data_IF_216962683484
#
_entry.id   IF_216962683484
#
_cell.length_a   1.000
_cell.length_b   1.000
_cell.length_c   1.000
_cell.angle_alpha   90.00
_cell.angle_beta   90.00
_cell.angle_gamma   90.00
#
_symmetry.space_group_name_H-M   'P 1'
#
loop_
_entity.id
_entity.type
_entity.pdbx_description
1 polymer ?
#
# COMPACT_ATOMS: atom_id res chain seq x y z
N UNK A 1 -6.99 -10.50 -8.07
CA UNK A 1 -7.37 -9.52 -7.27
C UNK A 1 -5.49 -9.27 -6.80
N UNK A 2 -4.52 -10.13 -6.90
CA UNK A 2 -3.15 -9.88 -6.80
C UNK A 2 -2.39 -9.07 -7.80
N UNK A 3 -2.83 -9.42 -8.88
CA UNK A 3 -2.14 -8.39 -10.67
C UNK A 3 -2.55 -7.17 -10.43
N UNK A 4 -3.80 -6.50 -10.35
CA UNK A 4 -3.76 -5.51 -10.17
C UNK A 4 -2.83 -4.28 -9.19
N UNK A 5 -2.56 -4.85 -8.05
CA UNK A 5 -1.91 -4.44 -6.89
C UNK A 5 -0.15 -4.26 -7.63
N UNK A 6 0.25 -5.49 -8.25
CA UNK A 6 1.15 -5.73 -9.08
C UNK A 6 1.71 -4.74 -9.78
N UNK A 7 0.72 -4.25 -10.75
CA UNK A 7 0.46 -3.78 -12.18
C UNK A 7 0.46 -2.48 -11.34
N UNK A 8 -0.12 -1.46 -10.12
CA UNK A 8 0.24 -0.65 -9.68
C UNK A 8 1.37 -0.56 -9.56
N UNK A 9 1.84 -1.18 -8.32
CA UNK A 9 3.45 -1.26 -7.83
C UNK A 9 4.27 -0.84 -9.12
N UNK A 10 4.10 -1.59 -10.43
CA UNK A 10 5.23 -1.74 -11.37
C UNK A 10 5.22 -0.51 -12.13
N UNK A 11 4.20 0.04 -12.16
CA UNK A 11 3.64 1.28 -13.16
C UNK A 11 4.72 2.47 -11.68
N UNK A 12 4.29 1.99 -10.42
CA UNK A 12 4.90 2.94 -9.47
C UNK A 12 6.71 3.81 -10.16
N UNK A 13 6.86 2.33 -10.33
CA UNK A 13 8.15 1.86 -9.92
C UNK A 13 8.73 2.28 -11.45
N UNK A 14 8.23 2.16 -12.73
CA UNK A 14 8.33 2.57 -13.81
C UNK A 14 8.56 4.03 -14.12
N UNK A 15 7.03 4.68 -13.44
CA UNK A 15 7.44 6.07 -13.08
C UNK A 15 8.19 6.77 -12.55
N UNK A 16 8.85 6.51 -11.36
CA UNK A 16 9.84 6.42 -10.64
C UNK A 16 11.17 6.86 -11.77
N UNK A 17 11.53 5.79 -12.03
CA UNK A 17 12.33 5.60 -12.87
C UNK A 17 12.35 6.40 -14.22
N UNK A 18 11.41 6.56 -14.78
CA UNK A 18 11.20 7.58 -16.03
C UNK A 18 9.98 8.41 -16.13
N UNK A 19 9.57 9.78 -15.54
CA UNK A 19 8.10 10.15 -15.09
C UNK A 19 7.81 10.33 -17.06
N UNK A 20 8.37 10.27 -17.93
CA UNK A 20 7.70 10.39 -19.15
C UNK A 20 7.20 9.00 -19.54
N UNK A 21 7.06 8.04 -18.98
CA UNK A 21 6.99 6.57 -19.20
C UNK A 21 5.79 6.47 -19.84
N UNK A 22 5.28 5.37 -20.70
CA UNK A 22 3.62 5.21 -21.09
C UNK A 22 3.50 4.17 -19.80
N UNK A 23 2.45 4.75 -19.70
CA UNK A 23 1.76 3.48 -18.24
C UNK A 23 0.96 2.64 -18.68
N UNK A 24 0.78 2.71 -19.77
CA UNK A 24 0.04 1.49 -20.47
C UNK A 24 0.78 0.38 -20.41
N UNK A 25 1.94 0.77 -20.27
CA UNK A 25 2.73 -0.80 -20.93
C UNK A 25 2.85 -1.47 -19.62
N UNK A 26 2.36 -0.86 -18.15
CA UNK A 26 2.42 -1.66 -17.40
C UNK A 26 0.89 -1.40 -16.38
N UNK A 27 0.28 -0.71 -16.87
CA UNK A 27 -1.22 -0.57 -15.94
C UNK A 27 -2.10 -0.88 -17.81
N UNK A 28 -2.86 -1.47 -18.32
CA UNK A 28 -3.59 -2.26 -19.12
C UNK A 28 -4.71 -1.61 -18.91
N UNK A 29 -5.74 -1.86 -18.19
CA UNK A 29 -7.00 -1.58 -17.49
C UNK A 29 -7.65 -1.81 -15.66
N UNK A 30 -8.75 -1.29 -15.86
CA UNK A 30 -9.15 -1.46 -14.04
C UNK A 30 -9.23 -2.82 -13.94
N UNK A 31 -9.10 -3.20 -12.63
CA UNK A 31 -9.91 -4.63 -12.34
C UNK A 31 -11.20 -4.31 -11.57
N UNK A 32 -12.12 -5.16 -11.60
CA UNK A 32 -13.23 -5.04 -11.01
C UNK A 32 -13.61 -5.97 -9.89
N UNK A 33 -13.54 -6.28 -8.55
CA UNK A 33 -14.41 -6.93 -7.67
C UNK A 33 -15.16 -8.01 -8.20
N UNK A 34 -16.41 -8.22 -9.20
CA UNK A 34 -16.96 -9.26 -8.82
C UNK A 34 -16.45 -9.51 -10.34
N UNK A 35 -15.15 -9.55 -10.98
CA UNK A 35 -14.48 -9.59 -11.88
C UNK A 35 -15.07 -9.26 -13.48
N UNK A 36 -15.38 -9.88 -14.33
CA UNK A 36 -16.11 -9.96 -16.01
C UNK A 36 -14.86 -9.31 -17.01
N UNK A 37 -15.22 -9.39 -18.43
CA UNK A 37 -14.69 -9.11 -19.88
C UNK A 37 -14.91 -7.72 -19.05
N UNK A 38 -13.28 -7.01 -19.50
CA UNK A 38 -13.86 -5.23 -20.26
C UNK A 38 -13.34 -5.52 -21.64
N UNK A 39 -14.19 -4.80 -22.19
CA UNK A 39 -14.30 -4.35 -23.57
C UNK A 39 -13.00 -3.60 -23.83
N UNK A 40 -12.07 -4.00 -24.47
CA UNK A 40 -10.69 -3.07 -24.27
C UNK A 40 -10.81 -2.27 -25.31
N UNK A 41 -10.84 -0.79 -25.07
CA UNK A 41 -10.39 0.62 -26.39
C UNK A 41 -9.34 0.97 -25.92
N UNK A 42 -8.13 1.28 -26.35
CA UNK A 42 -7.15 1.77 -25.74
C UNK A 42 -7.16 3.19 -26.03
N UNK A 43 -7.79 3.49 -26.77
CA UNK A 43 -7.99 5.49 -26.62
C UNK A 43 -8.95 5.89 -25.59
N UNK A 44 -9.97 4.79 -25.14
CA UNK A 44 -10.67 5.07 -24.22
C UNK A 44 -9.84 4.99 -23.30
N UNK A 45 -9.35 3.84 -22.55
CA UNK A 45 -8.25 3.55 -21.63
C UNK A 45 -7.65 5.18 -21.56
N UNK A 46 -6.99 5.35 -22.53
CA UNK A 46 -5.75 6.35 -22.26
C UNK A 46 -6.08 8.16 -22.10
N UNK A 47 -7.77 8.34 -22.47
CA UNK A 47 -8.59 9.22 -21.81
C UNK A 47 -8.77 9.57 -20.71
N UNK A 48 -9.44 7.98 -20.03
CA UNK A 48 -9.35 7.83 -18.67
C UNK A 48 -8.38 8.60 -17.96
N UNK A 49 -7.18 7.55 -17.90
CA UNK A 49 -6.17 8.08 -17.65
C UNK A 49 -5.35 9.20 -17.62
N UNK A 50 -5.90 10.02 -18.28
CA UNK A 50 -5.32 11.06 -18.63
C UNK A 50 -6.58 12.20 -17.75
N UNK A 51 -7.44 11.70 -18.03
CA UNK A 51 -8.28 13.24 -17.88
C UNK A 51 -8.52 12.81 -16.26
N UNK A 52 -8.75 11.44 -15.55
CA UNK A 52 -9.34 10.58 -14.83
C UNK A 52 -10.85 10.37 -14.40
N UNK A 53 -11.50 10.54 -15.69
CA UNK A 53 -13.02 10.22 -16.37
C UNK A 53 -13.20 9.58 -17.33
N UNK A 54 -14.41 8.78 -17.65
CA UNK A 54 -14.58 8.20 -18.70
C UNK A 54 -15.70 7.03 -18.38
N UNK A 55 -15.88 5.91 -19.34
CA UNK A 55 -16.89 5.36 -18.70
C UNK A 55 -16.20 4.13 -19.74
N UNK A 56 -15.68 2.92 -19.16
CA UNK A 56 -15.20 1.43 -19.83
C UNK A 56 -17.30 0.39 -19.75
N UNK A 57 -16.50 -0.35 -20.90
CA UNK A 57 -17.69 -1.18 -20.86
C UNK A 57 -17.66 -2.89 -20.43
N UNK A 58 -18.11 -3.49 -19.24
CA UNK A 58 -17.88 -4.93 -18.63
C UNK A 58 -18.95 -5.83 -18.90
N UNK A 59 -18.52 -6.91 -19.59
CA UNK A 59 -19.40 -7.86 -19.97
C UNK A 59 -18.86 -8.94 -18.57
N UNK A 60 -20.44 -9.41 -17.95
CA UNK A 60 -20.38 -11.22 -17.05
C UNK A 60 -19.87 -11.90 -18.58
N UNK A 61 -18.70 -13.02 -17.40
CA UNK A 61 -17.98 -14.05 -18.00
C UNK A 61 -19.30 -15.21 -17.43
N UNK A 62 -19.22 -16.15 -19.00
CA UNK A 62 -20.39 -17.15 -18.87
C UNK A 62 -19.38 -18.46 -19.29
N UNK A 63 -19.86 -19.67 -19.16
CA UNK A 63 -19.89 -20.84 -19.65
C UNK A 63 -20.92 -21.69 -20.01
N UNK A 64 -20.64 -22.49 -21.26
CA UNK A 64 -22.31 -23.59 -21.91
C UNK A 64 -21.99 -25.04 -21.70
N UNK A 65 -22.42 -25.42 -20.78
CA UNK A 65 -22.56 -26.71 -20.16
C UNK A 65 -23.63 -27.46 -21.32
N UNK A 66 -23.04 -27.96 -22.16
CA UNK A 66 -23.70 -28.88 -22.92
C UNK A 66 -24.19 -30.05 -22.98
N UNK A 67 -23.95 -30.77 -21.53
CA UNK A 67 -24.50 -32.34 -21.06
C UNK A 67 -25.89 -31.53 -20.56
N UNK A 68 -25.88 -30.39 -19.96
CA UNK A 68 -27.30 -30.23 -19.13
C UNK A 68 -27.69 -29.22 -20.06
N UNK A 69 -27.27 -28.64 -21.04
CA UNK A 69 -27.93 -27.56 -21.80
C UNK A 69 -28.47 -26.25 -21.25
N UNK A 70 -27.11 -25.69 -20.36
CA UNK A 70 -27.29 -24.62 -19.40
C UNK A 70 -26.11 -23.65 -19.79
N UNK A 71 -26.62 -22.52 -19.61
CA UNK A 71 -25.68 -21.35 -19.53
C UNK A 71 -25.11 -20.84 -18.13
N UNK A 72 -23.86 -21.11 -17.59
CA UNK A 72 -23.79 -20.79 -16.34
C UNK A 72 -22.81 -19.49 -16.26
N UNK A 73 -23.33 -18.38 -15.61
CA UNK A 73 -22.48 -16.97 -15.22
C UNK A 73 -22.09 -17.58 -14.51
N UNK A 74 -20.98 -16.92 -14.00
CA UNK A 74 -19.90 -17.28 -12.74
C UNK A 74 -19.31 -15.82 -12.97
N UNK A 75 -19.21 -14.40 -13.32
CA UNK A 75 -18.80 -13.33 -13.04
C UNK A 75 -19.65 -12.25 -13.89
N UNK A 76 -20.26 -11.08 -12.88
CA UNK A 76 -21.03 -10.11 -13.62
C UNK A 76 -20.54 -9.02 -13.71
N UNK A 77 -20.92 -7.69 -14.33
CA UNK A 77 -20.14 -6.72 -14.23
C UNK A 77 -20.73 -5.65 -12.73
N UNK A 78 -19.45 -4.95 -11.94
CA UNK A 78 -19.87 -4.34 -10.92
C UNK A 78 -20.94 -3.77 -10.64
N UNK A 79 -21.27 -3.30 -11.41
CA UNK A 79 -22.54 -1.75 -11.19
C UNK A 79 -24.37 -2.97 -11.10
N UNK A 80 -24.21 -4.31 -10.89
CA UNK A 80 -25.28 -4.88 -11.14
C UNK A 80 -25.15 -5.63 -10.06
N UNK A 81 -26.52 -6.92 -9.63
CA UNK A 81 -26.75 -7.54 -8.96
C UNK A 81 -27.30 -8.69 -9.43
N UNK A 82 -27.35 -10.43 -9.00
CA UNK A 82 -27.62 -11.31 -9.81
C UNK A 82 -29.07 -11.36 -10.30
N UNK A 83 -29.82 -10.46 -8.76
CA UNK A 83 -31.26 -10.47 -8.26
C UNK A 83 -31.80 -9.60 -9.48
N UNK A 84 -31.40 -8.48 -10.18
CA UNK A 84 -31.65 -7.33 -10.97
C UNK A 84 -31.57 -8.31 -12.35
N UNK A 85 -30.23 -8.81 -12.89
CA UNK A 85 -30.33 -9.75 -14.12
C UNK A 85 -31.62 -10.48 -14.28
N UNK A 86 -31.87 -11.49 -13.25
CA UNK A 86 -32.68 -12.11 -13.29
C UNK A 86 -34.09 -11.75 -13.18
N UNK A 87 -34.38 -10.92 -12.87
CA UNK A 87 -35.82 -9.97 -12.95
C UNK A 87 -36.17 -9.66 -14.14
N UNK A 88 -34.86 -8.55 -14.99
CA UNK A 88 -34.70 -8.20 -16.40
C UNK A 88 -34.64 -9.51 -17.15
N UNK A 89 -34.06 -10.50 -16.95
CA UNK A 89 -34.72 -11.44 -17.79
C UNK A 89 -35.51 -12.37 -17.83
N UNK A 90 -36.69 -11.95 -16.61
CA UNK A 90 -38.03 -12.37 -16.34
C UNK A 90 -38.56 -11.62 -17.24
N UNK A 91 -38.47 -10.37 -17.13
CA UNK A 91 -39.45 -9.44 -18.06
C UNK A 91 -38.86 -9.50 -18.98
N UNK A 92 -37.99 -9.79 -20.00
CA UNK A 92 -38.07 -9.97 -21.54
C UNK A 92 -38.40 -11.49 -21.60
N UNK A 93 -38.91 -12.44 -20.73
CA UNK A 93 -39.58 -13.78 -21.24
C UNK A 93 -40.85 -13.75 -21.32
N UNK A 94 -41.29 -12.24 -20.45
CA UNK A 94 -42.65 -12.47 -20.04
C UNK A 94 -43.13 -11.56 -21.30
N UNK A 95 -42.52 -10.80 -21.66
CA UNK A 95 -42.52 -9.95 -22.90
C UNK A 95 -42.17 -10.71 -24.10
N UNK A 96 -42.61 -12.15 -24.34
CA UNK A 96 -41.99 -12.63 -25.29
C UNK A 96 -40.75 -12.69 -26.12
N UNK A 97 -39.90 -11.82 -25.99
CA UNK A 97 -38.79 -11.06 -26.36
C UNK A 97 -37.23 -12.18 -26.13
N UNK A 98 -37.70 -13.41 -25.15
CA UNK A 98 -36.85 -14.04 -25.17
C UNK A 98 -37.64 -15.50 -25.03
N UNK A 99 -37.47 -16.48 -25.79
CA UNK A 99 -38.10 -17.27 -25.90
C UNK A 99 -37.38 -19.06 -25.75
N UNK A 100 -36.01 -18.56 -25.40
CA UNK A 100 -35.15 -19.67 -25.72
C UNK A 100 -35.14 -19.97 -24.29
N UNK A 101 -35.12 -19.78 -23.17
CA UNK A 101 -34.72 -20.12 -21.60
C UNK A 101 -36.33 -20.80 -21.21
N UNK A 102 -35.84 -21.92 -20.72
CA UNK A 102 -36.79 -22.61 -20.16
C UNK A 102 -37.10 -21.98 -18.48
N UNK A 103 -35.85 -22.31 -17.85
CA UNK A 103 -35.68 -22.36 -16.45
C UNK A 103 -34.28 -21.21 -16.29
N UNK A 104 -34.16 -20.73 -14.93
CA UNK A 104 -33.28 -19.62 -14.28
C UNK A 104 -33.31 -19.67 -12.68
N UNK A 105 -32.26 -20.21 -12.31
CA UNK A 105 -31.96 -20.79 -10.97
C UNK A 105 -30.54 -19.38 -10.47
N UNK A 106 -30.66 -18.78 -9.58
CA UNK A 106 -29.34 -18.69 -8.34
C UNK A 106 -28.82 -19.78 -7.76
N UNK A 107 -27.41 -19.78 -8.07
CA UNK A 107 -27.06 -21.54 -7.15
C UNK A 107 -25.75 -20.73 -6.83
N UNK A 108 -25.78 -19.65 -6.43
CA UNK A 108 -24.04 -18.69 -5.71
C UNK A 108 -24.44 -19.79 -4.42
N UNK A 109 -23.27 -19.84 -4.06
CA UNK A 109 -22.59 -20.09 -2.63
C UNK A 109 -21.28 -19.84 -2.40
N UNK A 110 -20.73 -20.71 -1.79
CA UNK A 110 -19.62 -20.62 -1.50
C UNK A 110 -18.38 -20.32 -2.17
N UNK A 111 -18.34 -21.43 -2.62
CA UNK A 111 -17.50 -21.15 -4.23
C UNK A 111 -17.32 -20.19 -5.00
N UNK A 112 -18.42 -19.49 -5.03
CA UNK A 112 -18.42 -18.49 -6.14
C UNK A 112 -19.98 -18.20 -6.55
N UNK A 113 -20.05 -16.61 -7.51
CA UNK A 113 -21.17 -16.69 -7.96
C UNK A 113 -21.55 -17.70 -9.06
N UNK A 114 -22.69 -18.42 -9.17
CA UNK A 114 -22.98 -19.43 -9.75
C UNK A 114 -24.97 -18.69 -10.40
N UNK A 115 -25.13 -17.98 -11.60
CA UNK A 115 -26.61 -17.99 -12.25
C UNK A 115 -26.28 -19.22 -13.27
N UNK A 116 -27.43 -19.85 -13.29
CA UNK A 116 -27.96 -20.63 -13.87
C UNK A 116 -29.28 -20.37 -14.95
N UNK A 117 -28.99 -20.96 -16.35
CA UNK A 117 -29.50 -20.48 -17.55
C UNK A 117 -30.26 -21.61 -17.93
N UNK A 118 -31.44 -22.50 -17.55
CA UNK A 118 -31.66 -23.54 -18.52
C UNK A 118 -32.35 -23.39 -19.75
N UNK A 119 -31.46 -24.30 -20.68
CA UNK A 119 -32.17 -23.40 -22.26
C UNK A 119 -33.02 -24.56 -23.20
N UNK A 120 -34.34 -24.50 -23.80
CA UNK A 120 -34.74 -24.81 -24.30
C UNK A 120 -33.94 -25.91 -25.42
N UNK A 121 -34.46 -27.49 -26.20
CA UNK A 121 -34.19 -27.55 -27.00
C UNK A 121 -34.20 -26.95 -27.94
N UNK A 122 -32.52 -27.43 -28.61
CA UNK A 122 -32.47 -26.20 -30.11
C UNK A 122 -32.24 -24.86 -30.07
N UNK A 123 -32.29 -24.79 -28.79
CA UNK A 123 -31.72 -22.81 -28.92
C UNK A 123 -30.49 -23.05 -28.87
N UNK A 124 -29.85 -21.62 -29.47
CA UNK A 124 -28.33 -21.36 -29.53
C UNK A 124 -27.96 -20.79 -28.65
N UNK A 125 -27.06 -20.92 -28.01
CA UNK A 125 -26.39 -20.47 -26.53
C UNK A 125 -25.85 -18.90 -26.77
N UNK A 126 -25.09 -18.95 -27.93
CA UNK A 126 -24.07 -17.56 -28.35
C UNK A 126 -24.91 -16.58 -28.87
N UNK A 127 -26.23 -16.97 -29.69
CA UNK A 127 -27.32 -15.73 -30.02
C UNK A 127 -28.02 -15.63 -28.90
N UNK A 128 -28.24 -16.16 -27.84
CA UNK A 128 -29.25 -15.94 -26.58
C UNK A 128 -28.07 -14.83 -25.43
N UNK A 129 -27.22 -15.52 -25.74
CA UNK A 129 -26.10 -14.73 -24.84
C UNK A 129 -25.97 -12.98 -25.52
N UNK A 130 -25.61 -13.15 -27.01
CA UNK A 130 -25.71 -11.49 -27.96
C UNK A 130 -27.01 -11.13 -27.27
N UNK A 131 -28.23 -11.64 -27.29
CA UNK A 131 -29.36 -10.74 -26.87
C UNK A 131 -29.25 -10.25 -25.43
N UNK A 132 -29.34 -11.06 -24.53
CA UNK A 132 -28.81 -11.02 -23.15
C UNK A 132 -28.14 -9.77 -23.26
N UNK A 133 -26.80 -9.91 -23.49
CA UNK A 133 -25.83 -8.27 -23.37
C UNK A 133 -26.28 -7.07 -23.95
N UNK A 134 -27.55 -7.06 -24.83
CA UNK A 134 -28.08 -5.84 -25.35
C UNK A 134 -29.15 -5.08 -24.60
N UNK A 135 -29.51 -6.07 -23.89
CA UNK A 135 -30.99 -6.17 -23.43
C UNK A 135 -30.96 -6.28 -21.46
N UNK A 136 -29.56 -6.38 -20.73
CA UNK A 136 -29.85 -6.83 -19.89
C UNK A 136 -28.45 -5.97 -19.31
N UNK A 137 -28.25 -5.97 -17.69
CA UNK A 137 -27.07 -5.65 -17.38
C UNK A 137 -26.24 -6.91 -17.19
N UNK A 138 -26.01 -7.80 -17.73
CA UNK A 138 -24.95 -8.50 -18.93
C UNK A 138 -23.74 -8.22 -18.99
N UNK A 139 -24.09 -6.40 -19.96
CA UNK A 139 -23.23 -5.88 -20.48
C UNK A 139 -23.51 -4.41 -20.10
N UNK A 140 -22.90 -3.78 -19.14
CA UNK A 140 -23.11 -2.74 -18.82
C UNK A 140 -21.70 -2.06 -18.92
N UNK A 141 -21.88 -0.24 -18.65
CA UNK A 141 -21.34 0.82 -18.48
C UNK A 141 -20.78 1.10 -17.24
N UNK A 142 -19.67 1.00 -17.33
CA UNK A 142 -18.79 1.56 -15.57
C UNK A 142 -18.54 3.00 -16.10
N UNK A 143 -18.81 4.26 -15.25
CA UNK A 143 -17.90 5.21 -14.92
C UNK A 143 -17.30 5.19 -14.24
N UNK A 144 -15.96 5.93 -14.78
CA UNK A 144 -14.79 6.34 -14.10
C UNK A 144 -14.95 7.44 -13.79
N UNK A 145 -14.28 7.53 -12.37
CA UNK A 145 -14.36 8.93 -11.79
C UNK A 145 -13.55 8.20 -10.84
N UNK A 146 -12.03 9.41 -10.65
CA UNK A 146 -10.78 9.34 -10.13
C UNK A 146 -11.16 10.88 -9.42
N UNK A 147 -11.77 10.34 -7.90
CA UNK A 147 -12.04 11.94 -7.49
C UNK A 147 -11.24 11.39 -6.23
N UNK A 148 -10.05 12.09 -6.02
CA UNK A 148 -8.93 12.05 -4.52
C UNK A 148 -8.67 12.84 -4.11
N UNK A 149 -8.84 12.87 -2.67
CA UNK A 149 -8.75 13.90 -1.93
C UNK A 149 -6.99 14.42 -1.77
N UNK A 150 -6.65 15.69 -1.75
CA UNK A 150 -5.37 16.46 -1.94
C UNK A 150 -5.70 17.43 -0.96
N UNK A 151 -4.13 17.11 0.17
CA UNK A 151 -4.51 18.18 1.45
C UNK A 151 -6.54 18.39 1.85
N UNK A 152 -7.33 17.65 1.58
CA UNK A 152 -8.76 17.38 2.08
C UNK A 152 -9.46 17.95 1.03
N UNK A 153 -8.78 18.44 0.33
CA UNK A 153 -9.63 19.01 -1.16
C UNK A 153 -9.94 18.05 -1.95
N UNK A 154 -11.15 17.75 -2.70
CA UNK A 154 -11.57 16.75 -3.59
C UNK A 154 -10.61 17.51 -4.80
N UNK A 155 -10.18 16.20 -5.71
CA UNK A 155 -9.91 16.84 -7.04
C UNK A 155 -10.09 15.63 -8.07
N UNK A 156 -10.72 15.66 -9.00
CA UNK A 156 -10.90 14.96 -10.06
C UNK A 156 -8.94 15.00 -10.62
N UNK A 157 -8.26 13.61 -11.28
CA UNK A 157 -7.07 13.39 -11.60
C UNK A 157 -6.79 11.84 -12.53
N UNK A 158 -6.09 12.39 -13.59
CA UNK A 158 -5.50 11.55 -14.25
C UNK A 158 -4.55 10.32 -13.57
N UNK A 159 -4.24 9.10 -13.90
CA UNK A 159 -3.24 8.72 -12.96
C UNK A 159 -1.89 8.96 -12.86
N UNK A 160 -1.39 9.68 -14.15
CA UNK A 160 0.10 10.52 -13.70
C UNK A 160 -0.19 11.32 -12.78
N UNK A 161 -1.20 12.61 -12.59
CA UNK A 161 -1.15 13.30 -11.73
C UNK A 161 -1.13 12.68 -9.95
N UNK A 162 -1.66 11.22 -10.23
CA UNK A 162 -1.90 10.87 -8.32
C UNK A 162 -0.69 10.44 -8.73
N UNK A 163 0.25 9.26 -9.19
CA UNK A 163 1.53 9.05 -8.75
C UNK A 163 2.23 10.17 -8.45
N UNK A 164 2.60 11.71 -9.29
CA UNK A 164 3.21 12.74 -8.82
C UNK A 164 2.74 12.98 -7.28
N UNK A 165 1.55 13.37 -6.81
CA UNK A 165 1.25 13.69 -5.67
C UNK A 165 1.11 12.52 -4.39
N UNK A 166 1.22 11.53 -4.99
CA UNK A 166 1.58 9.89 -3.94
C UNK A 166 2.83 9.98 -3.97
N UNK A 167 3.97 10.34 -4.76
CA UNK A 167 5.15 9.95 -4.73
C UNK A 167 5.41 11.39 -3.93
N UNK A 168 5.45 12.60 -4.11
CA UNK A 168 5.65 13.97 -3.34
C UNK A 168 5.37 13.52 -2.32
N UNK A 169 4.12 12.94 -1.72
CA UNK A 169 3.48 12.62 -0.59
C UNK A 169 4.34 11.87 0.02
N UNK A 170 4.82 10.82 -0.26
CA UNK A 170 5.12 9.43 0.26
C UNK A 170 6.83 9.91 0.25
N UNK A 171 7.47 11.01 -0.06
CA UNK A 171 8.85 11.01 -0.43
C UNK A 171 8.91 11.44 0.95
N UNK A 172 8.02 12.75 1.51
CA UNK A 172 8.14 13.39 2.72
C UNK A 172 7.80 12.38 4.22
N UNK A 173 6.76 11.12 3.63
CA UNK A 173 6.99 10.67 4.67
C UNK A 173 7.89 9.59 5.25
N UNK A 174 8.64 9.56 4.16
CA UNK A 174 10.13 8.74 4.08
C UNK A 174 11.15 9.97 4.94
N UNK A 175 11.16 10.67 4.25
CA UNK A 175 12.01 11.99 4.94
C UNK A 175 11.85 12.08 6.95
N UNK A 176 10.76 12.43 7.25
CA UNK A 176 9.95 12.42 8.32
C UNK A 176 10.36 10.99 9.21
N UNK A 177 9.89 10.11 8.66
CA UNK A 177 10.82 8.79 9.60
C UNK A 177 12.17 8.89 9.55
N UNK A 178 13.17 8.53 8.68
CA UNK A 178 14.48 8.96 8.56
C UNK A 178 14.89 9.78 9.52
N UNK A 179 14.23 11.25 9.77
CA UNK A 179 14.67 12.38 10.56
C UNK A 179 13.90 11.84 11.91
N UNK A 180 13.21 11.10 12.46
CA UNK A 180 12.87 10.37 13.28
C UNK A 180 13.85 9.69 13.87
N UNK A 181 14.26 8.46 13.33
CA UNK A 181 15.51 7.22 13.71
C UNK A 181 16.72 8.15 13.77
N UNK A 182 16.89 9.06 12.89
CA UNK A 182 18.31 10.08 13.25
C UNK A 182 18.31 11.02 14.31
N UNK A 183 17.50 10.88 14.71
CA UNK A 183 17.34 12.14 16.35
C UNK A 183 17.01 11.27 17.29
N UNK A 184 16.75 10.09 17.15
CA UNK A 184 16.68 8.95 18.30
C UNK A 184 17.92 8.36 18.32
N UNK A 185 19.05 7.91 17.37
CA UNK A 185 20.42 7.46 16.97
C UNK A 185 21.03 8.69 17.65
N UNK A 186 21.00 9.62 17.40
CA UNK A 186 21.81 10.64 18.00
C UNK A 186 21.83 11.01 19.73
N UNK A 187 20.44 11.24 20.11
CA UNK A 187 20.22 11.19 21.73
C UNK A 187 21.12 9.86 22.08
N UNK A 188 20.71 8.92 21.60
CA UNK A 188 21.81 7.30 21.83
C UNK A 188 23.38 7.59 22.23
N UNK A 189 23.82 7.87 21.01
CA UNK A 189 25.13 8.17 20.64
C UNK A 189 25.70 9.30 21.57
N UNK A 190 24.67 10.49 21.95
CA UNK A 190 24.76 11.46 22.74
C UNK A 190 25.30 10.79 24.20
N UNK A 191 24.26 9.93 24.77
CA UNK A 191 24.83 9.39 25.89
C UNK A 191 25.84 8.68 26.08
N UNK A 192 25.98 7.44 25.20
CA UNK A 192 27.04 6.75 25.36
C UNK A 192 28.35 7.52 24.93
N UNK A 193 28.43 8.65 24.36
CA UNK A 193 29.36 9.83 24.65
C UNK A 193 29.97 10.01 25.71
N UNK A 194 28.95 10.45 26.66
CA UNK A 194 29.08 10.69 27.97
C UNK A 194 29.50 9.66 28.97
N UNK A 195 29.02 7.98 28.61
CA UNK A 195 29.54 7.12 28.90
C UNK A 195 31.22 6.65 28.94
N UNK A 196 31.24 6.54 27.70
CA UNK A 196 32.92 6.73 27.06
C UNK A 196 33.80 7.55 27.71
N UNK A 197 33.44 8.73 27.82
CA UNK A 197 34.12 9.92 28.73
C UNK A 197 34.61 9.27 30.52
N UNK A 198 33.27 8.69 30.95
CA UNK A 198 33.50 8.13 31.80
C UNK A 198 34.08 6.63 32.51
N UNK A 199 33.78 5.75 31.09
CA UNK A 199 34.56 4.94 31.08
C UNK A 199 36.25 4.75 30.95
N UNK A 200 36.97 6.34 30.55
CA UNK A 200 38.38 6.31 30.30
C UNK A 200 38.86 6.27 32.07
N UNK A 201 37.82 6.77 32.93
CA UNK A 201 38.79 7.14 34.23
C UNK A 201 37.25 6.71 35.31
N UNK A 202 37.38 5.75 35.59
CA UNK A 202 35.72 5.11 36.26
C UNK A 202 36.76 5.52 37.49
N UNK A 203 37.70 5.32 37.95
CA UNK A 203 38.04 5.10 39.67
C UNK A 203 37.75 6.73 39.80
N UNK A 204 37.99 7.42 39.35
CA UNK A 204 37.87 8.94 39.30
C UNK A 204 36.23 8.95 39.46
N UNK A 205 35.49 8.44 38.68
CA UNK A 205 34.12 9.04 38.56
C UNK A 205 33.69 8.22 40.12
N UNK A 206 33.96 6.95 40.48
CA UNK A 206 33.60 6.07 41.91
C UNK A 206 34.14 7.20 43.17
N UNK A 207 35.32 7.97 42.79
CA UNK A 207 35.84 8.53 44.15
C UNK A 207 35.18 10.02 44.28
N UNK A 208 34.88 10.36 42.87
CA UNK A 208 33.30 12.07 43.17
C UNK A 208 32.24 11.22 43.54
N UNK A 209 31.73 10.56 43.36
CA UNK A 209 30.75 9.89 43.58
C UNK A 209 30.59 9.29 45.51
N UNK A 210 31.73 9.19 45.82
CA UNK A 210 31.55 8.76 47.39
C UNK A 210 32.17 9.55 48.00
N UNK A 211 32.71 10.70 47.15
CA UNK A 211 32.84 12.02 48.66
C UNK A 211 31.79 12.90 48.38
N UNK A 212 30.87 12.99 47.30
CA UNK A 212 29.41 13.35 47.84
C UNK A 212 28.88 13.01 48.34
N UNK A 213 28.62 14.72 49.53
CA UNK A 213 27.52 14.59 50.96
C UNK A 213 26.14 14.43 50.45
N UNK A 214 25.60 14.70 49.33
CA UNK A 214 24.32 15.16 49.07
C UNK A 214 24.00 14.47 47.63
N UNK A 215 22.71 13.82 47.39
CA UNK A 215 22.54 13.04 46.35
C UNK A 215 22.48 13.86 45.21
N UNK A 216 21.59 15.09 45.49
CA UNK A 216 21.56 15.89 44.32
C UNK A 216 22.63 16.80 44.13
N UNK A 217 24.05 16.53 44.52
CA UNK A 217 25.03 17.18 43.80
C UNK A 217 26.14 16.21 42.94
N UNK A 218 25.98 15.50 43.08
CA UNK A 218 26.42 13.59 42.39
C UNK A 218 26.54 14.53 40.47
N UNK A 219 25.27 14.61 40.14
CA UNK A 219 24.99 14.94 38.82
C UNK A 219 26.08 15.80 38.46
N UNK A 220 25.60 17.23 39.04
CA UNK A 220 26.68 18.36 38.86
C UNK A 220 28.23 18.27 39.42
N UNK A 221 28.32 17.68 40.25
CA UNK A 221 29.88 17.20 40.42
C UNK A 221 30.62 16.20 39.28
N UNK A 222 29.59 15.00 38.60
CA UNK A 222 30.03 14.22 37.37
C UNK A 222 30.36 15.33 35.96
N UNK A 223 29.35 16.03 36.07
CA UNK A 223 29.54 17.48 34.98
C UNK A 223 30.72 18.20 35.19
N UNK A 224 31.00 18.75 35.73
CA UNK A 224 32.39 19.30 36.43
C UNK A 224 33.70 18.12 35.82
N UNK A 225 33.43 17.11 36.93
CA UNK A 225 34.82 16.22 36.56
C UNK A 225 35.17 15.75 35.40
N UNK A 226 34.12 15.92 34.47
CA UNK A 226 34.26 14.93 33.32
C UNK A 226 34.25 15.60 31.95
N UNK A 227 33.86 17.58 32.65
CA UNK A 227 33.00 17.87 31.14
C UNK A 227 32.13 17.13 30.38
N UNK A 228 30.71 16.73 30.67
CA UNK A 228 29.96 15.95 30.43
C UNK A 228 28.23 16.61 30.50
N UNK A 229 27.52 17.16 30.39
CA UNK A 229 26.01 18.06 30.37
C UNK A 229 25.12 16.85 31.23
N UNK A 230 24.01 17.66 31.80
CA UNK A 230 23.18 17.12 32.66
C UNK A 230 22.78 16.05 32.32
N UNK A 231 22.09 15.51 30.91
CA UNK A 231 21.72 14.23 30.60
C UNK A 231 22.45 13.22 30.54
N UNK A 232 23.69 13.32 30.03
CA UNK A 232 24.84 12.32 30.32
C UNK A 232 25.08 11.93 31.44
N UNK A 233 25.52 12.98 32.71
CA UNK A 233 25.99 12.80 33.71
C UNK A 233 24.67 12.20 34.53
N UNK A 234 23.18 12.06 34.67
CA UNK A 234 22.42 11.60 34.56
C UNK A 234 21.99 9.84 34.71
N UNK A 235 22.26 9.87 33.11
CA UNK A 235 22.60 8.31 32.91
C UNK A 235 23.45 8.00 33.54
N UNK A 236 24.78 7.98 33.35
CA UNK A 236 25.97 7.66 34.12
C UNK A 236 25.42 7.46 35.89
N UNK A 237 24.97 8.21 36.48
CA UNK A 237 24.54 8.24 37.50
C UNK A 237 23.86 6.90 37.79
N UNK A 238 22.84 6.09 37.11
CA UNK A 238 22.17 5.08 36.92
C UNK A 238 22.13 4.47 36.68
N UNK A 239 23.83 3.60 35.98
CA UNK A 239 24.30 2.81 35.61
C UNK A 239 24.53 1.84 37.06
N UNK A 240 24.23 0.76 36.81
CA UNK A 240 24.35 -0.03 38.06
C UNK A 240 25.74 -0.55 37.86
N UNK A 241 26.76 -0.85 39.46
CA UNK A 241 27.67 -1.41 38.84
C UNK A 241 28.23 -2.11 38.56
N UNK A 242 27.41 -4.03 38.70
CA UNK A 242 27.19 -5.08 37.81
C UNK A 242 27.74 -4.90 36.18
N UNK A 243 27.51 -3.42 36.36
CA UNK A 243 27.66 -3.14 34.56
C UNK A 243 28.85 -2.53 34.32
N UNK A 244 29.61 -1.95 35.10
CA UNK A 244 31.33 -1.54 34.85
C UNK A 244 31.92 -2.90 35.04
N UNK A 245 31.92 -3.37 34.20
CA UNK A 245 32.99 -4.71 33.62
C UNK A 245 33.55 -4.40 32.30
N UNK A 246 34.78 -5.09 31.92
CA UNK A 246 35.11 -5.47 30.68
C UNK A 246 34.57 -5.21 29.66
N UNK A 247 33.31 -6.50 29.82
CA UNK A 247 32.46 -6.63 28.84
C UNK A 247 31.57 -5.52 28.15
N UNK A 248 31.18 -5.15 29.60
CA UNK A 248 30.31 -4.33 29.01
C UNK A 248 31.31 -2.78 28.49
N UNK A 249 32.36 -2.52 28.72
CA UNK A 249 32.39 -1.02 28.25
C UNK A 249 33.20 -1.75 26.72
N UNK A 250 33.69 -2.83 26.51
CA UNK A 250 33.73 -3.39 25.31
C UNK A 250 32.68 -2.99 24.23
N UNK A 251 31.58 -3.53 24.56
CA UNK A 251 30.14 -3.73 24.23
C UNK A 251 29.66 -2.35 23.89
N UNK A 252 29.86 -1.20 24.52
CA UNK A 252 29.61 0.07 24.82
C UNK A 252 30.45 0.71 23.61
N UNK A 253 31.85 0.52 23.18
CA UNK A 253 32.70 0.98 22.65
C UNK A 253 32.10 1.01 21.62
N UNK A 254 31.84 -0.26 20.73
CA UNK A 254 31.40 -0.87 19.84
C UNK A 254 30.15 -0.25 19.28
N UNK A 255 29.00 -0.29 20.14
CA UNK A 255 28.19 0.25 19.95
C UNK A 255 28.13 1.53 19.28
N UNK A 256 29.00 2.26 19.97
CA UNK A 256 29.20 3.54 19.84
C UNK A 256 29.74 3.86 17.89
N UNK A 257 30.97 3.37 17.75
CA UNK A 257 31.27 3.11 16.28
C UNK A 257 30.51 3.02 15.42
N UNK A 258 29.69 1.73 15.50
CA UNK A 258 28.33 1.42 14.68
C UNK A 258 27.64 2.29 14.21
N UNK A 259 27.34 3.31 15.62
CA UNK A 259 25.90 4.35 15.71
C UNK A 259 26.67 5.48 15.22
N UNK A 260 27.99 5.59 14.93
CA UNK A 260 28.40 7.15 14.16
C UNK A 260 28.38 6.62 13.14
N UNK A 261 28.63 5.52 12.24
CA UNK A 261 28.14 4.96 10.63
C UNK A 261 27.03 4.58 10.52
N UNK A 262 26.42 4.78 11.46
CA UNK A 262 25.35 4.60 11.16
C UNK A 262 23.93 5.62 11.10
N UNK A 263 24.97 6.98 11.11
CA UNK A 263 23.94 8.03 11.51
C UNK A 263 24.93 8.92 10.78
N UNK A 264 26.29 8.56 9.85
CA UNK A 264 26.72 9.17 8.61
C UNK A 264 26.17 8.41 7.49
N UNK A 265 25.75 6.89 7.34
CA UNK A 265 24.69 7.06 6.33
C UNK A 265 23.33 7.29 6.28
N UNK A 266 23.24 7.70 7.44
CA UNK A 266 21.45 7.93 7.47
C UNK A 266 21.57 9.57 6.81
N UNK A 267 22.36 10.64 6.88
CA UNK A 267 22.91 11.83 6.45
C UNK A 267 22.76 11.82 5.08
N UNK A 268 23.64 10.81 4.84
CA UNK A 268 23.48 10.71 3.09
C UNK A 268 22.06 10.11 2.52
N UNK A 269 21.68 9.41 3.38
CA UNK A 269 20.28 9.23 2.32
C UNK A 269 19.12 10.21 2.51
N UNK A 270 19.14 11.39 3.41
CA UNK A 270 18.32 12.80 3.72
C UNK A 270 18.90 13.36 2.36
N UNK A 271 19.79 13.35 2.77
CA UNK A 271 21.13 14.61 1.46
C UNK A 271 20.56 14.01 -0.03
N UNK A 272 21.10 13.10 -0.20
CA UNK A 272 20.65 12.50 -1.54
C UNK A 272 19.66 10.98 -1.37
N UNK A 273 18.28 11.17 -1.78
CA UNK A 273 17.52 10.32 -1.48
C UNK A 273 17.35 9.60 -2.84
N UNK A 274 18.29 8.42 -2.66
CA UNK A 274 18.56 7.29 -4.25
C UNK A 274 17.01 6.88 -4.02
N UNK A 275 16.83 6.57 -5.45
CA UNK A 275 15.32 6.41 -6.01
C UNK A 275 15.08 5.14 -5.53
N UNK A 276 15.54 4.36 -4.99
CA UNK A 276 15.70 2.47 -4.21
C UNK A 276 15.35 3.11 -2.94
N UNK A 277 15.45 4.26 -2.24
CA UNK A 277 15.06 4.32 -0.78
C UNK A 277 13.18 5.05 -0.85
N UNK A 278 12.97 5.20 -1.80
CA UNK A 278 11.24 5.12 -1.79
C UNK A 278 10.64 4.50 -1.94
N UNK A 279 11.13 3.03 -2.26
CA UNK A 279 10.43 1.79 -2.06
C UNK A 279 10.39 1.04 -0.69
#
# INVERSE_FOLDING_TARGET
>A
RQMCIRDSCDTTIAYLKNPDCDLMETLLAPDFPTGGELIFDRNTIREIYETGRGSVRVRAKYRYVKEENLIEIYEIPYSTTVEAIMDKIAELVKAGKVKEISDMRDETDLSGLKLAIDLKRGADPEKLMSKLFRSTSLQDSFACNFNILIAGMPRVMGVREILEEWTAWRTECVRRRVFYELSRKKEKLHLLKGLERILLDIDKAIEIIRNTELEAEVVPNLMMGFGIDQIQAEYVAEIRLRNINREYILKRTSETEELERDIELSLIHISEPTRHSLI
#
